data_IF_375721909782
#
_entry.id   IF_375721909782
#
_cell.length_a   1.000
_cell.length_b   1.000
_cell.length_c   1.000
_cell.angle_alpha   90.00
_cell.angle_beta   90.00
_cell.angle_gamma   90.00
#
_symmetry.space_group_name_H-M   'P 1'
#
loop_
_entity.id
_entity.type
_entity.pdbx_description
1 polymer ?
#
# COMPACT_ATOMS: atom_id res chain seq x y z
N UNK A 1 15.92 -14.66 -12.25
CA UNK A 1 15.96 -13.49 -11.65
C UNK A 1 16.64 -12.68 -11.21
N UNK A 2 17.28 -11.73 -11.87
CA UNK A 2 17.77 -10.44 -11.59
C UNK A 2 18.24 -10.15 -10.30
N UNK A 3 19.17 -10.09 -9.47
CA UNK A 3 18.97 -9.45 -8.41
C UNK A 3 19.20 -7.74 -8.36
N UNK A 4 19.27 -7.62 -10.05
CA UNK A 4 18.57 -5.94 -9.87
C UNK A 4 17.30 -5.37 -10.16
N UNK A 5 16.21 -6.60 -9.91
CA UNK A 5 15.06 -6.12 -9.81
C UNK A 5 14.20 -5.71 -8.66
N UNK A 6 14.92 -6.14 -7.67
CA UNK A 6 14.99 -6.06 -5.91
C UNK A 6 15.44 -4.13 -6.08
N UNK A 7 16.29 -4.20 -6.33
CA UNK A 7 17.06 -2.58 -6.09
C UNK A 7 16.33 -1.62 -6.94
N UNK A 8 15.48 -2.13 -8.52
CA UNK A 8 14.58 -1.27 -9.13
C UNK A 8 12.96 -1.29 -8.29
N UNK A 9 12.58 -1.97 -7.42
CA UNK A 9 11.65 -2.17 -6.93
C UNK A 9 11.53 -0.68 -5.92
N UNK A 10 12.94 -0.87 -4.56
CA UNK A 10 12.82 -0.03 -3.85
C UNK A 10 12.93 1.13 -4.17
N UNK A 11 13.95 1.44 -5.20
CA UNK A 11 14.24 2.84 -6.06
C UNK A 11 13.03 3.01 -6.44
N UNK A 12 12.08 2.57 -6.84
CA UNK A 12 10.92 2.88 -7.72
C UNK A 12 9.68 3.61 -6.67
N UNK A 13 9.74 2.38 -5.66
CA UNK A 13 8.47 2.80 -4.36
C UNK A 13 8.47 3.40 -2.93
N UNK A 14 10.00 4.01 -2.97
CA UNK A 14 10.58 4.61 -1.64
C UNK A 14 11.74 5.10 -1.65
N UNK A 15 11.81 6.11 -0.64
CA UNK A 15 13.09 6.74 -0.71
C UNK A 15 14.72 6.28 -0.40
N UNK A 16 14.39 5.08 -0.24
CA UNK A 16 15.59 4.19 0.39
C UNK A 16 16.28 4.60 -0.51
N UNK A 17 17.84 4.74 -0.17
CA UNK A 17 18.83 4.84 -1.40
C UNK A 17 19.43 3.36 -1.63
N UNK A 18 19.24 3.15 -2.67
CA UNK A 18 20.47 1.78 -3.21
C UNK A 18 20.89 2.12 -4.13
N UNK A 19 21.87 1.19 -5.03
CA UNK A 19 22.35 1.82 -6.24
C UNK A 19 21.94 1.74 -7.44
N UNK A 20 21.96 2.66 -8.24
CA UNK A 20 20.89 3.13 -9.37
C UNK A 20 21.11 2.31 -10.78
N UNK A 21 20.38 1.46 -11.38
CA UNK A 21 20.46 0.39 -12.65
C UNK A 21 20.00 1.00 -13.70
N UNK A 22 20.61 0.64 -14.75
CA UNK A 22 19.92 1.38 -16.31
C UNK A 22 18.34 0.64 -16.51
N UNK A 23 17.25 1.25 -16.69
CA UNK A 23 15.90 1.08 -17.00
C UNK A 23 15.73 -0.17 -18.57
N UNK A 24 16.34 -0.95 -18.00
CA UNK A 24 16.42 -2.44 -18.97
C UNK A 24 15.44 -3.33 -18.63
N UNK A 25 15.03 -3.63 -19.77
CA UNK A 25 13.69 -4.77 -19.80
C UNK A 25 14.09 -6.17 -18.59
N UNK A 26 15.54 -6.50 -19.01
CA UNK A 26 16.21 -7.73 -18.17
C UNK A 26 16.10 -6.99 -16.52
N UNK A 27 16.26 -6.28 -16.21
CA UNK A 27 16.67 -5.13 -15.00
C UNK A 27 15.51 -5.14 -13.84
N UNK A 28 14.43 -4.56 -14.92
CA UNK A 28 12.80 -4.17 -14.17
C UNK A 28 11.97 -5.47 -14.30
N UNK A 29 11.96 -6.32 -15.32
CA UNK A 29 11.00 -7.29 -15.36
C UNK A 29 9.96 -8.29 -14.32
N UNK A 30 10.82 -8.27 -13.37
CA UNK A 30 9.84 -8.65 -12.02
C UNK A 30 9.82 -7.59 -10.80
N UNK A 31 10.12 -6.10 -11.15
CA UNK A 31 10.26 -5.01 -10.00
C UNK A 31 8.82 -4.98 -9.26
N UNK A 32 7.99 -4.75 -9.97
CA UNK A 32 6.31 -5.16 -9.33
C UNK A 32 6.09 -6.34 -8.59
N UNK A 33 7.33 -7.62 -8.88
CA UNK A 33 6.43 -8.89 -7.73
C UNK A 33 7.74 -8.79 -6.52
N UNK A 34 8.58 -7.51 -6.39
CA UNK A 34 9.31 -7.24 -5.39
C UNK A 34 8.91 -6.13 -4.23
N UNK A 35 7.98 -5.57 -5.08
CA UNK A 35 7.42 -4.00 -4.24
C UNK A 35 6.76 -4.59 -2.72
N UNK A 36 6.55 -5.81 -2.11
CA UNK A 36 6.50 -6.14 -0.77
C UNK A 36 7.53 -5.65 -0.07
N UNK A 37 8.88 -6.06 -1.06
CA UNK A 37 10.20 -5.58 0.06
C UNK A 37 9.85 -4.75 0.77
N UNK A 38 9.13 -3.11 -0.10
CA UNK A 38 9.21 -2.05 0.32
C UNK A 38 8.50 -2.14 1.83
N UNK A 39 7.49 -3.11 2.44
CA UNK A 39 6.83 -3.39 3.07
C UNK A 39 7.29 -3.58 4.03
N UNK A 40 8.28 -4.44 3.81
CA UNK A 40 9.00 -4.89 5.52
C UNK A 40 9.90 -3.75 6.08
N UNK A 41 10.58 -2.94 4.87
CA UNK A 41 10.89 -1.52 5.44
C UNK A 41 9.99 -0.46 6.71
N UNK A 42 8.80 -0.05 5.59
CA UNK A 42 8.18 0.14 6.54
C UNK A 42 7.58 -0.24 7.67
N UNK A 43 7.36 -1.58 7.76
CA UNK A 43 6.69 -2.18 8.98
C UNK A 43 8.47 -2.52 9.87
N UNK A 44 9.50 -2.38 9.28
CA UNK A 44 10.54 -2.55 10.37
C UNK A 44 10.64 -1.23 11.06
N UNK A 45 10.15 -0.12 10.25
CA UNK A 45 10.66 1.14 11.08
C UNK A 45 9.30 1.39 12.31
N UNK A 46 8.56 0.66 11.90
CA UNK A 46 6.92 0.79 12.32
C UNK A 46 6.80 0.04 13.48
N UNK A 47 8.07 -0.91 13.61
CA UNK A 47 8.29 -1.57 14.46
C UNK A 47 9.42 -1.34 15.51
N UNK A 48 10.64 -0.55 15.22
CA UNK A 48 11.26 0.60 16.13
C UNK A 48 10.09 1.50 16.37
N UNK A 49 9.84 1.89 15.92
CA UNK A 49 8.86 3.06 16.59
C UNK A 49 7.89 2.84 17.49
N UNK A 50 7.37 1.49 17.66
CA UNK A 50 6.40 0.94 18.23
C UNK A 50 7.15 1.02 19.39
N UNK A 51 8.45 -0.06 19.79
CA UNK A 51 9.66 0.04 20.51
C UNK A 51 9.53 0.82 21.25
N UNK A 52 10.41 1.94 20.89
CA UNK A 52 10.67 3.12 21.21
C UNK A 52 9.78 4.06 21.90
N UNK A 53 8.19 3.85 21.82
CA UNK A 53 7.50 4.84 22.12
C UNK A 53 7.18 3.69 23.46
N UNK A 54 7.07 2.97 23.22
CA UNK A 54 6.92 2.08 25.05
C UNK A 54 7.49 2.04 26.03
N UNK A 55 9.38 2.07 25.34
CA UNK A 55 10.45 2.59 26.37
C UNK A 55 10.22 3.68 26.48
N UNK A 56 10.04 4.65 25.90
CA UNK A 56 10.64 6.00 26.46
C UNK A 56 9.21 6.20 27.10
N UNK A 57 8.12 5.76 27.14
CA UNK A 57 6.61 6.38 27.31
C UNK A 57 5.84 7.08 26.47
N UNK A 58 5.93 7.10 25.44
CA UNK A 58 5.45 8.66 24.45
C UNK A 58 3.81 8.67 24.30
N UNK A 59 3.51 9.64 24.71
CA UNK A 59 2.41 9.99 24.90
C UNK A 59 1.51 9.58 23.47
N UNK A 60 -0.01 9.09 23.94
CA UNK A 60 -0.84 8.47 22.70
C UNK A 60 -0.33 9.11 21.03
N UNK A 61 -0.83 10.34 21.26
CA UNK A 61 -1.09 11.00 20.66
C UNK A 61 0.09 11.58 19.57
N UNK A 62 1.71 11.94 19.93
CA UNK A 62 2.86 11.70 19.34
C UNK A 62 3.15 10.35 18.83
N UNK A 63 2.70 9.23 19.53
CA UNK A 63 2.60 7.82 18.91
C UNK A 63 1.77 7.33 17.45
N UNK A 64 0.65 7.95 17.67
CA UNK A 64 -0.57 8.33 16.95
C UNK A 64 -0.07 9.25 15.51
N UNK A 65 0.52 10.83 16.08
CA UNK A 65 1.30 11.36 14.77
C UNK A 65 2.09 10.74 13.86
N UNK A 66 3.43 9.80 14.47
CA UNK A 66 4.62 9.54 13.77
C UNK A 66 3.80 8.22 12.82
N UNK A 67 3.38 7.43 13.76
CA UNK A 67 2.88 6.07 13.14
C UNK A 67 1.70 6.58 11.89
N UNK A 68 1.14 7.44 11.53
CA UNK A 68 0.61 7.72 10.29
C UNK A 68 1.60 8.33 8.97
N UNK A 69 2.66 9.28 9.79
CA UNK A 69 3.90 9.21 8.79
C UNK A 69 4.90 8.42 8.09
N UNK A 70 5.00 7.55 9.26
CA UNK A 70 6.15 6.43 8.90
C UNK A 70 6.09 5.38 7.45
N UNK A 71 4.75 4.89 7.01
CA UNK A 71 4.68 4.47 5.71
C UNK A 71 4.83 5.76 4.60
N UNK A 72 4.48 6.74 4.94
CA UNK A 72 4.19 8.24 3.68
C UNK A 72 5.67 8.72 3.49
N UNK A 73 6.40 8.91 4.77
CA UNK A 73 8.09 8.40 4.81
C UNK A 73 8.95 7.90 4.00
N UNK A 74 9.12 6.68 4.41
CA UNK A 74 9.22 5.72 3.79
C UNK A 74 9.03 5.02 2.28
N UNK A 75 8.31 5.56 1.71
CA UNK A 75 7.44 5.39 0.39
C UNK A 75 7.45 6.62 -0.30
N UNK A 76 8.10 8.01 0.29
CA UNK A 76 8.26 8.97 -0.44
C UNK A 76 6.71 9.80 -0.67
N UNK A 77 5.77 9.40 -0.27
CA UNK A 77 4.19 9.94 -0.65
C UNK A 77 3.78 9.13 -1.97
N UNK A 78 4.70 8.65 -2.51
CA UNK A 78 3.98 8.09 -4.05
C UNK A 78 2.39 7.15 -4.27
N UNK A 79 2.43 6.76 -2.91
CA UNK A 79 1.05 5.99 -2.79
C UNK A 79 0.01 7.30 -2.37
N UNK A 80 0.55 7.98 -1.30
CA UNK A 80 -0.63 8.44 -1.50
C UNK A 80 -1.17 9.52 -2.36
N UNK A 81 -0.08 10.21 -3.25
CA UNK A 81 -0.23 10.51 -4.41
C UNK A 81 -1.48 10.26 -6.03
N UNK A 82 -1.13 8.64 -5.58
CA UNK A 82 -1.74 8.09 -6.43
C UNK A 82 -3.41 7.93 -5.62
N UNK A 83 -3.21 8.12 -4.21
CA UNK A 83 -4.68 8.12 -3.56
C UNK A 83 -5.57 9.56 -3.84
N UNK A 84 -4.52 10.47 -3.94
CA UNK A 84 -5.27 11.72 -3.66
C UNK A 84 -5.64 11.93 -5.56
N UNK A 85 -4.80 11.98 -6.22
CA UNK A 85 -5.01 11.99 -7.73
C UNK A 85 -6.49 11.06 -8.26
N UNK A 86 -6.67 10.31 -7.82
CA UNK A 86 -7.67 9.16 -7.53
C UNK A 86 -8.68 9.72 -6.92
N UNK A 87 -8.89 10.46 -5.65
CA UNK A 87 -10.24 11.03 -5.28
C UNK A 87 -10.41 12.32 -6.32
N UNK A 88 -9.58 12.72 -6.49
CA UNK A 88 -9.90 14.23 -7.11
C UNK A 88 -10.71 13.70 -8.62
N UNK A 89 -10.29 12.56 -9.31
CA UNK A 89 -10.84 11.81 -10.46
C UNK A 89 -11.95 11.65 -10.25
N UNK A 90 -12.03 10.87 -9.26
CA UNK A 90 -14.05 10.30 -8.74
C UNK A 90 -14.46 11.04 -8.72
N UNK A 91 -14.55 12.48 -7.23
CA UNK A 91 -15.03 13.91 -7.02
C UNK A 91 -15.77 14.35 -8.52
N UNK A 92 -14.64 14.13 -9.68
CA UNK A 92 -14.95 15.14 -10.96
C UNK A 92 -16.27 14.82 -11.30
N UNK A 93 -16.92 13.30 -11.10
CA UNK A 93 -18.13 12.53 -11.88
C UNK A 93 -18.12 12.55 -13.28
N UNK A 94 -16.70 12.78 -13.70
CA UNK A 94 -16.48 12.69 -15.62
C UNK A 94 -16.71 11.19 -15.66
N UNK A 95 -17.26 10.96 -17.07
CA UNK A 95 -16.30 9.66 -17.90
C UNK A 95 -14.49 9.18 -17.42
N UNK A 96 -15.17 8.07 -17.72
CA UNK A 96 -13.39 7.19 -18.25
C UNK A 96 -12.35 8.06 -18.70
N UNK A 97 -12.92 8.45 -19.85
CA UNK A 97 -11.68 9.01 -20.28
C UNK A 97 -11.50 10.42 -19.79
N UNK A 98 -12.06 11.44 -19.55
CA UNK A 98 -11.53 12.49 -18.30
C UNK A 98 -11.28 11.86 -17.43
N UNK A 99 -11.78 11.03 -16.60
CA UNK A 99 -10.92 10.84 -15.46
C UNK A 99 -9.40 10.52 -15.63
N UNK A 100 -8.94 9.64 -16.85
CA UNK A 100 -7.84 9.31 -17.40
C UNK A 100 -7.06 10.60 -17.65
N UNK A 101 -7.65 11.77 -17.87
CA UNK A 101 -6.87 13.04 -18.21
C UNK A 101 -6.73 13.46 -16.51
N UNK A 102 -7.70 13.52 -15.64
CA UNK A 102 -6.93 14.09 -14.60
C UNK A 102 -6.82 13.63 -14.07
N UNK A 103 -6.11 12.35 -14.39
CA UNK A 103 -5.06 11.19 -13.29
C UNK A 103 -3.90 12.04 -13.65
N UNK A 104 -3.87 12.53 -15.05
CA UNK A 104 -2.26 13.36 -15.66
C UNK A 104 -1.98 14.37 -15.31
N UNK A 105 -2.84 15.20 -14.78
CA UNK A 105 -3.19 16.58 -14.48
C UNK A 105 -1.92 16.79 -13.38
N UNK A 106 -0.93 17.61 -13.28
CA UNK A 106 -0.16 17.87 -11.86
C UNK A 106 -0.09 18.71 -10.73
N UNK A 107 -1.43 19.72 -11.34
CA UNK A 107 -2.18 20.16 -10.22
C UNK A 107 -3.07 19.45 -9.50
N UNK A 108 -3.43 19.91 -8.21
CA UNK A 108 -3.62 18.75 -7.09
C UNK A 108 -5.29 19.82 -7.23
N UNK A 109 -6.30 18.58 -7.23
CA UNK A 109 -7.40 19.75 -6.74
C UNK A 109 -8.22 19.37 -5.43
N UNK A 110 -9.27 20.59 -4.90
CA UNK A 110 -9.71 20.38 -3.93
C UNK A 110 -10.07 19.34 -2.83
N UNK A 111 -10.71 18.28 -3.98
CA UNK A 111 -10.92 17.10 -3.06
C UNK A 111 -9.85 16.49 -2.98
N UNK A 112 -8.60 16.21 -3.41
CA UNK A 112 -7.69 15.46 -3.14
C UNK A 112 -7.19 16.17 -1.98
N UNK A 113 -7.23 17.35 -1.66
CA UNK A 113 -6.89 17.60 -0.33
C UNK A 113 -8.02 17.26 0.92
N UNK A 114 -9.08 17.65 0.61
CA UNK A 114 -10.31 17.02 1.85
C UNK A 114 -9.77 15.67 1.70
N UNK A 115 -9.90 14.86 0.95
CA UNK A 115 -10.18 13.22 1.18
C UNK A 115 -8.33 12.65 1.56
N UNK A 116 -7.48 13.54 2.01
CA UNK A 116 -5.68 13.41 2.30
C UNK A 116 -6.13 13.87 3.67
N UNK A 117 -6.73 14.38 4.14
CA UNK A 117 -7.09 15.19 5.64
C UNK A 117 -7.59 14.19 5.88
N UNK A 118 -8.95 13.94 5.60
CA UNK A 118 -9.82 12.92 6.38
C UNK A 118 -9.17 11.74 6.09
N UNK A 119 -8.69 10.94 5.37
CA UNK A 119 -7.48 9.65 5.72
C UNK A 119 -6.44 10.14 6.33
N UNK A 120 -5.87 11.25 6.97
CA UNK A 120 -4.96 11.49 7.94
C UNK A 120 -5.39 11.57 9.02
N UNK A 121 -6.65 11.97 9.40
CA UNK A 121 -7.43 12.09 10.72
C UNK A 121 -7.63 10.77 10.91
N UNK A 122 -8.61 9.88 10.14
CA UNK A 122 -8.85 8.77 10.65
C UNK A 122 -8.14 7.67 11.15
N UNK A 123 -6.94 7.44 10.09
CA UNK A 123 -5.13 7.00 10.49
C UNK A 123 -4.73 7.38 11.77
N UNK A 124 -5.00 8.67 12.21
CA UNK A 124 -4.47 9.33 13.43
C UNK A 124 -5.45 8.94 14.35
N UNK A 125 -6.68 8.71 14.67
CA UNK A 125 -7.78 8.28 15.26
C UNK A 125 -7.52 7.24 15.53
N UNK A 126 -7.61 5.85 14.68
CA UNK A 126 -6.99 4.76 15.15
C UNK A 126 -5.85 4.10 15.65
N UNK A 127 -4.54 5.14 14.93
CA UNK A 127 -3.64 5.09 15.96
C UNK A 127 -3.22 5.20 17.47
N UNK A 128 -4.08 6.17 17.52
CA UNK A 128 -4.35 6.70 19.13
C UNK A 128 -4.88 5.83 19.88
N UNK A 129 -5.98 5.13 19.02
CA UNK A 129 -6.89 4.00 20.14
C UNK A 129 -5.96 2.87 20.28
N UNK A 130 -5.44 2.52 19.17
CA UNK A 130 -4.61 1.33 19.27
C UNK A 130 -3.25 1.43 20.40
N UNK A 131 -2.69 2.25 20.36
CA UNK A 131 -1.72 3.01 21.34
C UNK A 131 -0.10 2.06 20.86
N UNK A 132 0.37 2.58 21.37
CA UNK A 132 1.90 1.41 21.59
C UNK A 132 1.88 0.18 22.64
N UNK A 133 1.33 -0.68 22.36
CA UNK A 133 1.20 -2.15 23.07
C UNK A 133 1.39 -3.43 22.03
N UNK A 134 1.84 -4.36 22.50
CA UNK A 134 2.25 -5.45 22.14
C UNK A 134 1.39 -5.89 20.87
N UNK A 135 -0.38 -5.87 20.91
CA UNK A 135 -1.20 -5.96 20.04
C UNK A 135 -0.68 -5.16 18.52
N UNK A 136 -0.18 -3.78 18.73
CA UNK A 136 0.38 -2.90 17.62
C UNK A 136 1.18 -3.34 16.63
N UNK A 137 2.06 -4.47 17.20
CA UNK A 137 3.18 -4.86 15.77
C UNK A 137 2.12 -5.78 15.32
N UNK A 138 1.18 -5.79 15.61
CA UNK A 138 0.07 -6.38 13.76
C UNK A 138 0.45 -6.20 12.36
N UNK A 139 0.58 -4.50 12.70
CA UNK A 139 0.11 -3.99 11.86
C UNK A 139 1.65 -3.62 10.98
N UNK A 140 2.84 -4.35 11.52
CA UNK A 140 3.84 -4.21 10.32
C UNK A 140 3.89 -5.13 9.57
N UNK A 141 3.53 -6.65 9.67
CA UNK A 141 3.25 -7.59 8.55
C UNK A 141 2.25 -7.14 7.72
N UNK A 142 1.32 -6.31 7.85
CA UNK A 142 0.35 -5.66 7.10
C UNK A 142 0.92 -4.71 6.16
N UNK A 143 1.41 -4.18 6.73
CA UNK A 143 2.57 -3.65 5.11
C UNK A 143 2.89 -4.28 4.45
N UNK A 144 3.31 -5.37 4.49
CA UNK A 144 3.55 -6.69 3.51
C UNK A 144 2.53 -7.06 2.67
N UNK A 145 1.86 -7.78 3.25
CA UNK A 145 0.57 -7.69 3.03
C UNK A 145 -0.35 -6.82 1.66
N UNK A 146 -0.36 -5.60 2.03
CA UNK A 146 -0.96 -4.51 1.25
C UNK A 146 -0.47 -4.38 0.14
N UNK A 147 0.90 -4.61 0.11
CA UNK A 147 1.67 -4.21 -1.27
C UNK A 147 1.33 -5.62 -2.09
N UNK A 148 1.12 -7.07 -1.33
CA UNK A 148 1.50 -7.82 -2.49
C UNK A 148 -0.19 -7.86 -2.83
N UNK A 149 -1.01 -7.54 -2.31
CA UNK A 149 -2.47 -7.44 -3.19
C UNK A 149 -2.17 -6.25 -3.83
N UNK A 150 -1.53 -5.38 -3.88
CA UNK A 150 -1.13 -4.16 -4.41
C UNK A 150 -0.54 -5.00 -6.31
N UNK A 151 0.55 -5.72 -5.37
CA UNK A 151 1.16 -5.93 -6.94
C UNK A 151 0.51 -6.97 -7.97
N UNK A 152 -0.60 -8.00 -6.93
CA UNK A 152 -0.93 -9.05 -7.52
C UNK A 152 -2.15 -8.51 -8.22
N UNK A 153 -3.28 -7.41 -8.10
CA UNK A 153 -4.27 -6.90 -8.80
C UNK A 153 -3.23 -5.96 -9.68
N UNK A 154 -2.73 -5.39 -9.84
CA UNK A 154 -1.69 -4.29 -10.74
C UNK A 154 -1.41 -5.59 -11.59
N UNK A 155 -1.03 -6.70 -11.31
CA UNK A 155 -0.41 -7.59 -12.72
C UNK A 155 -1.91 -8.38 -13.49
N UNK A 156 -3.13 -8.71 -12.56
CA UNK A 156 -3.95 -9.25 -12.63
C UNK A 156 -5.18 -8.64 -13.51
N UNK A 157 -5.06 -7.37 -13.12
CA UNK A 157 -6.28 -6.24 -13.90
C UNK A 157 -5.54 -6.01 -15.41
N UNK A 158 -6.41 -5.57 -16.36
CA UNK A 158 -5.58 -4.95 -17.29
C UNK A 158 -5.50 -3.18 -17.26
N UNK A 159 -4.71 -2.99 -17.86
CA UNK A 159 -4.03 -1.76 -17.94
C UNK A 159 -5.25 -0.62 -18.40
N UNK A 160 -5.60 0.47 -17.91
CA UNK A 160 -6.68 1.36 -18.40
C UNK A 160 -5.78 2.11 -19.61
N UNK A 161 -4.30 2.30 -19.42
CA UNK A 161 -3.39 2.76 -20.74
C UNK A 161 -2.50 2.21 -21.13
N UNK A 162 -2.43 2.61 -22.44
CA UNK A 162 -1.27 1.47 -23.23
C UNK A 162 0.27 2.13 -22.74
N UNK A 163 0.42 3.45 -22.02
CA UNK A 163 1.65 3.67 -21.67
C UNK A 163 1.75 4.08 -20.37
N UNK A 164 2.65 4.14 -19.33
CA UNK A 164 3.09 4.48 -18.74
C UNK A 164 3.83 3.55 -17.65
N UNK A 165 4.72 3.67 -16.51
CA UNK A 165 5.55 2.62 -15.96
C UNK A 165 4.35 1.60 -15.24
N UNK A 166 3.12 1.71 -14.97
CA UNK A 166 2.74 0.32 -14.56
C UNK A 166 2.43 -0.24 -16.13
N UNK A 167 2.56 -0.06 -17.25
CA UNK A 167 2.11 -0.79 -17.85
C UNK A 167 3.39 -1.77 -18.21
N UNK A 168 4.36 -0.89 -18.66
CA UNK A 168 5.92 -1.39 -18.27
C UNK A 168 6.06 -2.05 -17.86
N UNK A 169 6.00 -2.29 -16.12
CA UNK A 169 6.32 -2.94 -15.33
C UNK A 169 5.26 -4.44 -15.70
N UNK A 170 4.13 -4.53 -15.72
CA UNK A 170 3.34 -4.90 -16.01
C UNK A 170 3.06 -6.34 -17.52
N UNK A 171 3.72 -5.33 -18.25
CA UNK A 171 3.11 -6.03 -19.60
C UNK A 171 4.44 -7.35 -20.19
N UNK A 172 5.52 -7.38 -19.35
CA UNK A 172 6.70 -8.33 -19.87
C UNK A 172 6.71 -9.13 -18.40
N UNK A 173 5.65 -9.53 -17.40
CA UNK A 173 5.76 -9.81 -16.36
C UNK A 173 5.02 -11.55 -16.80
N UNK A 174 5.85 -12.32 -16.67
CA UNK A 174 5.36 -14.02 -16.31
C UNK A 174 4.95 -14.06 -15.31
N UNK A 175 3.26 -13.91 -15.89
CA UNK A 175 2.38 -13.90 -14.29
C UNK A 175 2.12 -15.20 -13.79
N UNK A 176 2.58 -16.59 -13.99
CA UNK A 176 2.71 -17.92 -13.12
C UNK A 176 4.03 -17.67 -12.17
N UNK A 177 5.21 -16.89 -12.47
CA UNK A 177 6.11 -17.04 -12.05
C UNK A 177 6.08 -15.65 -10.73
N UNK A 178 5.07 -14.60 -11.01
CA UNK A 178 4.57 -13.32 -10.66
C UNK A 178 3.62 -13.79 -9.27
N UNK A 179 2.98 -15.05 -9.41
CA UNK A 179 1.84 -15.10 -8.51
C UNK A 179 2.65 -15.93 -7.63
N UNK A 180 3.79 -17.07 -8.03
CA UNK A 180 4.68 -18.32 -7.13
C UNK A 180 4.86 -16.88 -6.32
N UNK A 181 6.20 -16.03 -6.76
CA UNK A 181 6.55 -15.07 -5.51
C UNK A 181 5.54 -14.60 -4.43
N UNK A 182 4.57 -13.99 -5.06
CA UNK A 182 3.63 -13.04 -4.34
C UNK A 182 3.07 -14.05 -3.34
N UNK A 183 2.53 -15.22 -3.54
CA UNK A 183 2.45 -16.08 -2.84
C UNK A 183 3.18 -16.41 -1.87
N UNK A 184 4.77 -16.81 -1.99
CA UNK A 184 5.32 -16.95 -1.05
C UNK A 184 5.36 -15.69 -0.13
N UNK A 185 5.85 -14.54 -0.93
CA UNK A 185 5.51 -13.46 0.22
C UNK A 185 4.80 -12.71 0.93
N UNK A 186 3.32 -13.52 0.44
CA UNK A 186 2.13 -13.21 1.39
C UNK A 186 2.22 -14.04 2.67
N UNK A 187 2.49 -15.36 2.22
CA UNK A 187 2.78 -16.72 3.16
C UNK A 187 2.87 -16.05 4.91
N UNK A 188 4.52 -16.01 4.55
CA UNK A 188 5.13 -15.53 6.37
C UNK A 188 4.16 -14.17 6.99
N UNK A 189 4.09 -13.58 6.38
CA UNK A 189 3.53 -12.13 7.18
C UNK A 189 2.25 -12.24 7.78
N UNK A 190 0.69 -13.23 6.88
CA UNK A 190 -0.21 -14.37 6.73
C UNK A 190 -0.06 -14.73 8.48
N UNK A 191 0.93 -15.65 8.37
CA UNK A 191 0.95 -16.64 9.58
C UNK A 191 1.31 -15.67 10.52
N UNK A 192 2.27 -15.05 10.75
CA UNK A 192 3.06 -14.04 11.74
C UNK A 192 1.14 -13.06 12.39
N UNK A 193 0.80 -12.69 11.53
CA UNK A 193 -0.71 -11.79 11.74
C UNK A 193 -1.23 -12.66 12.51
N UNK A 194 -1.87 -14.03 11.71
CA UNK A 194 -2.75 -14.82 12.34
C UNK A 194 -2.19 -15.64 13.47
N UNK A 195 -1.09 -15.59 13.79
CA UNK A 195 -0.50 -16.71 15.17
C UNK A 195 -0.69 -15.44 16.06
N UNK A 196 0.04 -14.57 15.78
CA UNK A 196 -0.03 -12.87 17.27
C UNK A 196 -1.33 -12.46 17.02
N UNK A 197 -2.13 -12.35 16.09
CA UNK A 197 -2.91 -11.47 16.10
C UNK A 197 -4.70 -12.13 16.26
N UNK A 198 -4.30 -13.35 16.41
CA UNK A 198 -6.10 -14.21 16.68
C UNK A 198 -6.59 -13.62 15.67
N UNK A 199 -7.92 -13.41 15.98
CA UNK A 199 -9.02 -13.40 15.51
C UNK A 199 -8.74 -12.18 14.80
N UNK A 200 -8.23 -11.18 15.55
CA UNK A 200 -8.04 -9.71 15.08
C UNK A 200 -7.42 -9.50 13.66
N UNK A 201 -6.04 -10.32 13.95
CA UNK A 201 -5.47 -10.84 12.84
C UNK A 201 -5.58 -11.05 11.47
N UNK A 202 -6.73 -12.31 12.03
CA UNK A 202 -7.17 -13.04 10.57
C UNK A 202 -8.32 -12.08 10.21
N UNK A 203 -9.35 -11.27 10.56
CA UNK A 203 -9.91 -10.25 10.39
C UNK A 203 -9.66 -9.06 9.65
N UNK A 204 -7.97 -8.72 10.09
CA UNK A 204 -7.46 -7.79 9.06
C UNK A 204 -7.43 -8.39 7.77
N UNK A 205 -6.75 -9.75 7.74
CA UNK A 205 -6.35 -10.60 6.69
C UNK A 205 -7.82 -10.76 5.63
N UNK A 206 -8.50 -10.84 6.12
CA UNK A 206 -10.17 -10.80 5.35
C UNK A 206 -10.39 -9.06 4.76
N UNK A 207 -10.37 -8.44 5.91
CA UNK A 207 -10.37 -6.76 5.03
C UNK A 207 -9.56 -6.63 3.82
N UNK A 208 -8.56 -7.48 3.93
CA UNK A 208 -6.95 -7.16 3.05
C UNK A 208 -8.09 -7.51 1.74
N UNK A 209 -8.50 -9.01 1.49
CA UNK A 209 -8.87 -9.41 0.28
C UNK A 209 -10.28 -8.75 0.00
N UNK A 210 -11.19 -8.69 1.11
CA UNK A 210 -12.54 -7.74 0.81
C UNK A 210 -12.05 -6.66 -0.16
N UNK A 211 -11.42 -5.62 0.38
CA UNK A 211 -10.90 -4.53 -0.14
C UNK A 211 -10.29 -4.67 -1.42
N UNK A 212 -9.29 -5.84 -1.55
CA UNK A 212 -9.23 -5.84 -3.06
C UNK A 212 -9.66 -6.66 -4.01
N UNK A 213 -11.05 -7.36 -3.64
CA UNK A 213 -11.93 -8.01 -4.61
C UNK A 213 -13.11 -6.63 -5.46
N UNK A 214 -13.07 -5.67 -3.75
CA UNK A 214 -14.01 -4.57 -4.31
C UNK A 214 -13.17 -3.33 -5.01
N UNK A 215 -11.95 -3.36 -5.28
CA UNK A 215 -10.82 -2.42 -5.97
C UNK A 215 -11.13 -2.95 -7.18
N UNK A 216 -10.69 -4.37 -7.41
CA UNK A 216 -10.79 -5.03 -9.10
C UNK A 216 -12.20 -4.50 -9.74
N UNK A 217 -13.35 -4.47 -9.29
CA UNK A 217 -14.52 -3.92 -9.38
C UNK A 217 -14.67 -2.69 -9.33
N UNK A 218 -14.53 -2.35 -9.01
CA UNK A 218 -14.21 -0.58 -8.68
C UNK A 218 -13.40 0.55 -10.14
N UNK A 219 -12.00 -0.04 -9.94
CA UNK A 219 -11.33 0.15 -11.08
C UNK A 219 -11.43 0.22 -12.39
N UNK A 220 -12.23 -1.74 -12.63
CA UNK A 220 -12.55 -1.62 -14.01
C UNK A 220 -14.02 -1.10 -14.47
N UNK A 221 -14.45 -1.12 -13.30
CA UNK A 221 -15.70 0.15 -13.72
C UNK A 221 -15.84 1.44 -13.93
N UNK A 222 -14.66 2.29 -12.76
CA UNK A 222 -14.27 3.61 -13.12
C UNK A 222 -13.58 3.80 -13.79
N UNK A 223 -12.30 3.45 -14.02
CA UNK A 223 -11.30 3.98 -15.11
C UNK A 223 -11.04 2.78 -16.18
N UNK A 224 -11.55 1.83 -16.33
CA UNK A 224 -11.51 0.92 -17.32
C UNK A 224 -10.33 -0.06 -17.05
N UNK A 225 -9.70 -0.23 -16.56
CA UNK A 225 -8.30 -0.85 -15.67
C UNK A 225 -8.11 -0.36 -14.55
N UNK A 226 -6.84 -1.14 -14.26
CA UNK A 226 -5.62 -0.79 -13.42
C UNK A 226 -4.97 0.56 -13.97
N UNK A 227 -4.23 1.67 -13.02
CA UNK A 227 -3.18 2.76 -12.96
C UNK A 227 -2.82 2.51 -12.29
N UNK A 228 -1.23 3.22 -12.30
CA UNK A 228 0.03 3.44 -10.96
C UNK A 228 -1.33 4.23 -9.46
N UNK A 229 -1.68 4.87 -10.46
CA UNK A 229 -2.40 6.02 -9.29
C UNK A 229 -3.47 5.23 -8.71
N UNK A 230 -4.59 4.22 -9.62
CA UNK A 230 -5.45 3.56 -8.59
C UNK A 230 -4.76 2.35 -7.69
N UNK A 231 -3.68 2.04 -8.25
CA UNK A 231 -2.77 1.30 -7.44
C UNK A 231 -2.37 1.62 -5.68
N UNK A 232 -1.45 3.03 -6.04
CA UNK A 232 -1.45 3.65 -4.71
C UNK A 232 -2.80 3.81 -3.98
N UNK A 233 -4.06 4.14 -4.82
CA UNK A 233 -5.17 4.39 -4.16
C UNK A 233 -5.76 3.44 -3.06
N UNK A 234 -5.78 2.03 -4.14
CA UNK A 234 -6.23 0.59 -3.27
C UNK A 234 -4.61 0.33 -2.02
N UNK A 235 -3.70 0.92 -2.10
CA UNK A 235 -3.00 0.73 -1.06
C UNK A 235 -3.26 1.01 0.53
N UNK A 236 -3.36 2.63 0.16
CA UNK A 236 -4.09 3.64 1.00
C UNK A 236 -4.98 2.71 1.40
N UNK A 237 -6.13 2.27 1.15
CA UNK A 237 -7.67 2.05 1.24
C UNK A 237 -7.22 0.42 2.11
N UNK A 238 -6.40 -0.07 1.25
CA UNK A 238 -6.25 -1.53 2.23
C UNK A 238 -5.40 -1.67 3.22
N UNK A 239 -4.17 -0.60 3.16
CA UNK A 239 -3.69 -0.37 4.93
C UNK A 239 -4.96 0.44 5.75
N UNK A 240 -5.62 1.24 5.42
CA UNK A 240 -6.65 1.92 6.46
C UNK A 240 -8.05 0.56 6.56
N UNK A 241 -7.99 -0.31 5.90
CA UNK A 241 -9.26 -1.35 6.18
C UNK A 241 -8.28 -1.95 6.83
N UNK A 242 -6.63 -2.22 6.97
CA UNK A 242 -6.54 -3.26 7.92
C UNK A 242 -6.37 -2.92 9.25
N UNK A 243 -5.40 -1.64 9.36
CA UNK A 243 -5.64 -0.94 10.37
C UNK A 243 -7.01 -0.87 11.19
N UNK A 244 -8.14 -0.77 10.20
CA UNK A 244 -9.71 -0.38 11.25
C UNK A 244 -9.64 -1.77 11.55
N UNK A 245 -9.55 -2.95 11.22
CA UNK A 245 -9.54 -4.48 11.73
C UNK A 245 -8.60 -5.14 12.93
N UNK A 246 -7.45 -4.24 13.06
CA UNK A 246 -6.80 -4.35 13.68
C UNK A 246 -6.97 -3.61 15.60
N UNK A 247 -7.30 -2.21 15.15
CA UNK A 247 -7.68 -1.25 16.24
C UNK A 247 -9.30 -1.76 16.87
N UNK A 248 -10.46 -2.08 15.57
CA UNK A 248 -11.10 -2.20 16.64
C UNK A 248 -11.54 -3.67 16.99
N UNK A 249 -10.75 -4.91 16.69
CA UNK A 249 -10.28 -5.89 17.31
C UNK A 249 -9.64 -6.05 18.22
N UNK A 250 -8.76 -5.42 18.09
CA UNK A 250 -7.80 -4.99 19.95
C UNK A 250 -8.66 -4.24 20.90
N UNK A 251 -9.56 -3.80 20.77
CA UNK A 251 -10.36 -2.90 21.74
C UNK A 251 -11.24 -3.97 22.28
N UNK A 252 -11.55 -5.47 21.38
CA UNK A 252 -12.57 -5.93 21.89
C UNK A 252 -11.91 -7.37 23.11
N UNK A 253 -10.63 -7.63 23.19
CA UNK A 253 -9.77 -8.19 23.73
C UNK A 253 -9.05 -7.33 25.12
#
# INVERSE_FOLDING_TARGET
MSFKSIFMAISTYSIIPVPQFEWKQENWKFAICWFPIVGIFSGGVMAIWIYTAQVLNISRFLYASISVCIPLVVTGGIHMDGFMDTADALASHQNTARKLEILKDPNIGAFAVIYAIIYVLISLGLFYQLGPKPASYIICPSYVISRVFSAYYAISIKTARTSGMLNALTESVDRRKANIILTFLVTIPSVLIGVYGGLCGVVSILAAVITGEWYKRFTIRKFGGCTGDTAGFFLQICELSMLTAITIGGSLI
#
